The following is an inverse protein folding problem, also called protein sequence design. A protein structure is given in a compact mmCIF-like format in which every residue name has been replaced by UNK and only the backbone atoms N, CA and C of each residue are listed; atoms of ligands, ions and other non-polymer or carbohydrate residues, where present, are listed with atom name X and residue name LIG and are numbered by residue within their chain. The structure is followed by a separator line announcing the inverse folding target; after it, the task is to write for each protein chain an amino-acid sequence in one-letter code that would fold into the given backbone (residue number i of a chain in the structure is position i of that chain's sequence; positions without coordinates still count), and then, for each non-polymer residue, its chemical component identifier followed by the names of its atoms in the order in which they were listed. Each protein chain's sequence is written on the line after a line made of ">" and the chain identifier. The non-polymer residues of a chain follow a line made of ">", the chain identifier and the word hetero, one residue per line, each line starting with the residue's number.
data_IF_906489066847
#
_entry.id   IF_906489066847
#
_cell.length_a   1.000
_cell.length_b   1.000
_cell.length_c   1.000
_cell.angle_alpha   90.00
_cell.angle_beta   90.00
_cell.angle_gamma   90.00
#
_symmetry.space_group_name_H-M   'P 1'
#
loop_
_entity.id
_entity.type
_entity.pdbx_description
1 polymer ?
#
# COMPACT_ATOMS: atom_id res chain seq x y z
N UNK A 1 -44.41 54.96 -34.22
CA UNK A 1 -43.17 54.52 -34.21
C UNK A 1 -43.52 52.94 -33.33
N UNK A 2 -43.02 52.04 -33.93
CA UNK A 2 -43.76 50.25 -33.17
C UNK A 2 -42.30 49.83 -33.27
N UNK A 3 -42.29 49.56 -31.91
CA UNK A 3 -41.13 48.23 -31.17
C UNK A 3 -41.75 47.34 -31.48
N UNK A 4 -41.09 47.00 -32.33
CA UNK A 4 -41.34 45.30 -32.60
C UNK A 4 -39.59 44.70 -32.62
N UNK A 5 -39.87 43.79 -31.68
CA UNK A 5 -38.92 43.21 -31.32
C UNK A 5 -38.06 43.08 -30.07
N UNK A 6 -38.55 42.89 -28.50
CA UNK A 6 -37.90 42.49 -27.47
C UNK A 6 -38.01 40.71 -27.66
N UNK A 7 -36.90 40.28 -27.92
CA UNK A 7 -36.37 38.89 -27.69
C UNK A 7 -36.21 38.68 -25.75
N UNK A 8 -37.14 38.34 -25.07
CA UNK A 8 -36.51 37.73 -23.72
C UNK A 8 -35.75 36.72 -23.78
N UNK A 9 -34.45 36.90 -23.70
CA UNK A 9 -33.23 35.96 -23.21
C UNK A 9 -33.58 35.59 -21.81
N UNK A 10 -33.91 34.90 -21.32
CA UNK A 10 -33.87 34.26 -19.66
C UNK A 10 -32.45 33.96 -19.69
N UNK A 11 -31.69 34.55 -18.56
CA UNK A 11 -30.52 34.06 -18.29
C UNK A 11 -30.44 33.46 -17.81
N UNK A 12 -30.03 32.13 -18.60
CA UNK A 12 -29.48 30.10 -17.99
C UNK A 12 -28.81 30.48 -16.37
N UNK A 13 -29.25 30.27 -15.88
CA UNK A 13 -29.24 29.78 -14.35
C UNK A 13 -27.66 28.50 -14.94
N UNK A 14 -26.41 28.47 -14.56
CA UNK A 14 -25.89 27.34 -14.79
C UNK A 14 -25.34 26.94 -13.31
N UNK A 15 -25.51 26.00 -12.53
CA UNK A 15 -25.19 25.37 -11.68
C UNK A 15 -23.91 24.23 -11.96
N UNK A 16 -23.00 25.03 -11.19
CA UNK A 16 -21.57 24.59 -11.50
C UNK A 16 -22.01 23.43 -10.31
N UNK A 17 -21.66 22.14 -10.18
CA UNK A 17 -22.19 21.32 -9.40
C UNK A 17 -20.40 20.95 -8.67
N UNK A 18 -19.64 21.59 -7.84
CA UNK A 18 -18.81 20.76 -6.97
C UNK A 18 -18.65 19.61 -6.86
N UNK A 19 -18.16 18.14 -7.22
CA UNK A 19 -18.18 17.16 -6.92
C UNK A 19 -17.46 16.88 -5.49
N UNK A 20 -18.25 16.83 -4.61
CA UNK A 20 -17.38 16.81 -3.03
C UNK A 20 -17.60 15.41 -2.44
N UNK A 21 -17.94 14.12 -3.46
CA UNK A 21 -18.17 13.22 -2.63
C UNK A 21 -16.98 12.58 -2.46
N UNK A 22 -15.54 13.20 -2.75
CA UNK A 22 -14.63 12.26 -2.52
C UNK A 22 -14.15 12.63 -0.99
N UNK A 23 -14.57 11.80 -0.22
CA UNK A 23 -13.92 11.47 1.69
C UNK A 23 -12.64 11.11 1.21
N UNK A 24 -11.49 11.72 1.76
CA UNK A 24 -10.16 11.44 1.85
C UNK A 24 -9.71 10.32 2.68
N UNK A 25 -9.13 9.26 2.30
CA UNK A 25 -8.84 8.23 3.12
C UNK A 25 -8.59 8.47 4.58
N UNK A 26 -9.06 8.51 5.42
CA UNK A 26 -8.59 8.38 7.08
C UNK A 26 -6.79 8.37 7.07
N UNK A 27 -6.34 9.40 8.09
CA UNK A 27 -4.64 8.71 8.18
C UNK A 27 -3.93 7.56 8.54
N UNK A 28 -3.91 6.74 8.03
CA UNK A 28 -3.09 5.49 8.74
C UNK A 28 -2.26 5.63 9.74
N UNK A 29 -2.61 4.87 11.18
CA UNK A 29 -1.69 4.93 12.11
C UNK A 29 -0.27 4.67 11.76
N UNK A 30 0.78 5.26 12.70
CA UNK A 30 1.75 5.33 12.27
C UNK A 30 2.62 4.42 12.70
N UNK A 31 2.59 3.47 12.12
CA UNK A 31 3.39 1.90 12.64
C UNK A 31 5.04 2.08 12.06
N UNK A 32 5.99 1.12 13.06
CA UNK A 32 7.17 1.18 12.87
C UNK A 32 7.71 0.60 11.43
N UNK A 33 8.93 1.12 10.68
CA UNK A 33 9.54 0.75 9.64
C UNK A 33 10.15 -0.21 10.27
N UNK A 34 10.36 -1.79 9.90
CA UNK A 34 11.00 -3.07 9.55
C UNK A 34 11.81 -3.38 8.28
N UNK A 35 13.15 -3.25 7.98
CA UNK A 35 13.72 -3.20 7.46
C UNK A 35 14.69 -4.87 7.43
N UNK A 36 14.30 -5.52 6.72
CA UNK A 36 14.72 -6.94 7.02
C UNK A 36 14.90 -7.96 5.56
N UNK A 37 15.29 -8.64 5.41
CA UNK A 37 14.79 -10.12 3.91
C UNK A 37 13.29 -10.56 4.00
N UNK A 38 13.32 -10.88 2.62
CA UNK A 38 11.64 -11.20 2.44
C UNK A 38 11.72 -12.40 1.35
N UNK A 39 11.00 -13.12 1.44
CA UNK A 39 10.81 -14.10 -0.10
C UNK A 39 11.13 -13.28 -1.15
N UNK A 40 10.20 -12.36 -1.25
CA UNK A 40 9.87 -12.17 -3.05
C UNK A 40 9.28 -10.81 -2.59
N UNK A 41 8.58 -9.98 -3.36
CA UNK A 41 8.32 -8.94 -3.34
C UNK A 41 9.23 -7.65 -3.26
N UNK A 42 8.65 -6.46 -3.16
CA UNK A 42 9.67 -4.99 -3.90
C UNK A 42 10.45 -5.11 -3.46
N UNK A 43 11.61 -4.43 -3.82
CA UNK A 43 13.11 -4.67 -2.92
C UNK A 43 13.64 -3.06 -2.83
N UNK A 44 14.26 -2.55 -1.98
CA UNK A 44 15.06 -1.21 -1.83
C UNK A 44 13.78 -0.37 -2.02
N UNK A 45 12.19 -0.49 -1.46
CA UNK A 45 11.62 0.74 -1.56
C UNK A 45 10.88 0.43 -0.06
N UNK A 46 9.87 1.65 0.44
CA UNK A 46 9.11 1.37 1.96
C UNK A 46 7.71 0.85 1.31
N UNK A 47 7.52 0.26 1.54
CA UNK A 47 5.57 -0.42 1.37
C UNK A 47 5.26 -0.82 2.44
N UNK A 48 3.97 0.40 3.09
CA UNK A 48 3.23 0.09 4.23
C UNK A 48 1.86 -1.20 4.14
N UNK A 49 1.71 -1.88 4.71
CA UNK A 49 0.46 -2.73 4.70
C UNK A 49 0.23 -2.58 6.34
N UNK A 50 -1.14 -3.55 6.24
CA UNK A 50 -2.18 -2.85 6.86
C UNK A 50 -2.66 -3.91 7.36
N UNK A 51 -2.78 -5.28 6.91
CA UNK A 51 -2.50 -6.84 7.93
C UNK A 51 -1.01 -7.74 7.27
N UNK A 52 -0.94 -8.74 8.23
CA UNK A 52 -0.29 -9.67 7.99
C UNK A 52 -0.17 -10.63 6.57
N UNK A 53 -1.83 -10.55 6.11
CA UNK A 53 -2.28 -11.04 5.04
C UNK A 53 -1.73 -10.72 4.33
N UNK A 54 -2.16 -9.18 3.79
CA UNK A 54 -1.34 -8.16 2.67
C UNK A 54 0.28 -8.17 2.47
N UNK A 55 0.70 -8.43 3.82
CA UNK A 55 2.10 -8.91 4.14
C UNK A 55 2.66 -10.08 3.44
N UNK A 56 2.19 -11.49 4.11
CA UNK A 56 2.11 -12.42 3.04
C UNK A 56 2.02 -12.14 1.07
N UNK A 57 0.89 -11.86 1.15
CA UNK A 57 0.91 -11.59 -0.50
C UNK A 57 2.08 -10.92 -1.01
N UNK A 58 2.53 -9.65 -0.65
CA UNK A 58 3.29 -9.03 -0.93
C UNK A 58 4.80 -9.73 -0.62
N UNK A 59 5.34 -10.32 0.05
CA UNK A 59 6.92 -10.84 0.47
C UNK A 59 6.64 -11.82 0.88
N UNK A 60 5.76 -12.85 0.95
CA UNK A 60 5.79 -14.27 1.12
C UNK A 60 5.69 -14.36 2.40
N UNK A 61 5.97 -15.54 3.15
CA UNK A 61 5.52 -16.45 4.28
C UNK A 61 6.81 -15.81 4.87
N UNK A 62 7.26 -15.85 6.37
CA UNK A 62 8.58 -15.98 6.75
C UNK A 62 9.12 -17.42 6.97
N UNK A 63 10.36 -17.08 6.73
CA UNK A 63 11.96 -18.13 6.14
C UNK A 63 12.62 -18.25 7.39
N UNK A 64 12.20 -19.45 8.39
CA UNK A 64 12.09 -19.89 9.68
C UNK A 64 14.39 -20.28 8.89
N UNK A 65 14.90 -20.46 7.79
CA UNK A 65 16.25 -20.50 7.60
C UNK A 65 16.05 -21.93 7.36
N UNK A 66 17.65 -22.61 6.72
CA UNK A 66 17.91 -24.35 6.15
C UNK A 66 18.48 -24.62 5.67
N UNK A 67 18.90 -25.78 5.38
CA UNK A 67 20.32 -26.38 4.64
C UNK A 67 20.29 -25.74 3.16
N UNK A 68 21.63 -25.30 3.00
CA UNK A 68 22.28 -24.73 1.60
C UNK A 68 21.45 -26.05 0.26
N UNK A 69 20.76 -25.09 -0.25
CA UNK A 69 19.77 -26.06 -1.61
C UNK A 69 20.54 -24.70 -2.65
N UNK A 70 19.80 -25.18 -3.89
CA UNK A 70 20.14 -24.83 -5.21
C UNK A 70 19.78 -23.17 -5.09
N UNK A 71 20.27 -22.38 -4.64
CA UNK A 71 20.11 -21.17 -4.47
C UNK A 71 19.44 -20.13 -6.02
N UNK A 72 20.34 -20.76 -7.01
CA UNK A 72 19.63 -20.43 -8.62
C UNK A 72 18.45 -20.58 -8.89
N UNK A 73 18.00 -21.58 -8.65
CA UNK A 73 16.42 -21.96 -8.68
C UNK A 73 15.46 -21.56 -7.92
N UNK A 74 16.08 -21.89 -6.45
CA UNK A 74 14.99 -22.03 -5.57
C UNK A 74 15.06 -20.76 -5.01
N UNK A 75 15.45 -19.87 -4.93
CA UNK A 75 16.20 -18.35 -4.05
C UNK A 75 16.75 -18.55 -2.74
N UNK A 76 17.58 -17.77 -1.83
CA UNK A 76 18.23 -18.12 -1.03
C UNK A 76 17.60 -17.82 0.35
N UNK A 77 17.30 -19.11 0.91
CA UNK A 77 16.26 -19.72 1.77
C UNK A 77 17.14 -20.21 3.15
N UNK A 78 18.50 -19.93 3.14
CA UNK A 78 19.50 -20.60 4.08
C UNK A 78 19.46 -19.67 5.33
N UNK A 79 19.42 -18.54 5.44
CA UNK A 79 19.59 -17.73 6.69
C UNK A 79 18.26 -17.36 6.86
N UNK A 80 17.31 -17.18 8.39
CA UNK A 80 16.38 -16.86 8.68
C UNK A 80 16.46 -15.38 8.73
N UNK A 81 14.98 -15.14 7.96
CA UNK A 81 14.47 -13.94 8.06
C UNK A 81 13.69 -13.15 8.66
N UNK A 82 14.21 -12.54 9.72
CA UNK A 82 14.08 -12.09 10.99
C UNK A 82 13.00 -10.89 10.69
N UNK A 83 13.32 -10.17 9.27
CA UNK A 83 12.63 -9.09 9.43
C UNK A 83 10.75 -9.59 9.14
N UNK A 84 11.02 -10.59 8.27
CA UNK A 84 9.12 -10.99 8.13
C UNK A 84 8.61 -12.23 9.85
N UNK A 85 9.48 -12.59 10.32
CA UNK A 85 8.97 -13.03 11.51
C UNK A 85 8.68 -11.47 12.46
N UNK A 86 9.56 -10.43 12.20
CA UNK A 86 9.17 -9.40 13.58
C UNK A 86 8.01 -8.73 12.53
N UNK A 87 7.51 -8.47 11.60
CA UNK A 87 6.25 -8.25 10.37
C UNK A 87 4.91 -8.98 10.96
N UNK A 88 5.26 -10.16 11.45
CA UNK A 88 4.51 -11.78 11.43
C UNK A 88 4.20 -10.77 13.19
N UNK A 89 5.01 -10.84 14.01
CA UNK A 89 4.55 -10.61 15.41
C UNK A 89 4.14 -9.22 16.01
N UNK A 90 4.30 -8.13 14.83
CA UNK A 90 3.92 -7.11 15.24
C UNK A 90 2.89 -6.48 14.46
N UNK A 91 1.86 -7.48 13.18
CA UNK A 91 0.81 -7.17 12.82
C UNK A 91 -0.07 -8.55 13.40
N UNK A 92 0.01 -8.99 14.30
CA UNK A 92 -0.62 -9.60 15.29
C UNK A 92 -1.27 -8.93 16.42
N UNK A 93 -0.35 -7.47 17.00
CA UNK A 93 -1.32 -7.00 17.71
C UNK A 93 -1.65 -5.15 17.41
N UNK A 94 -0.92 -4.97 16.25
CA UNK A 94 -1.46 -3.61 15.66
C UNK A 94 -1.74 -3.65 13.77
N UNK A 95 -2.43 -2.37 13.71
CA UNK A 95 -2.91 -2.86 12.63
C UNK A 95 -2.18 -2.26 11.21
N UNK A 96 -1.03 -1.31 11.61
CA UNK A 96 -0.18 -1.11 10.43
C UNK A 96 1.49 -1.32 10.71
N UNK A 97 1.95 -1.59 9.53
CA UNK A 97 3.63 -2.05 9.44
C UNK A 97 4.16 -1.36 8.39
N UNK A 98 5.43 -0.72 7.76
CA UNK A 98 6.06 -0.12 7.10
C UNK A 98 7.39 -1.10 7.18
N UNK A 99 7.24 -2.01 5.40
CA UNK A 99 8.45 -2.45 5.31
C UNK A 99 9.53 -2.23 4.81
N UNK A 100 10.55 -2.30 4.52
CA UNK A 100 11.41 -1.86 3.62
C UNK A 100 12.58 -3.29 3.31
N UNK A 101 12.37 -4.29 2.22
CA UNK A 101 12.95 -5.37 1.85
C UNK A 101 14.10 -5.27 1.20
N UNK A 102 15.00 -5.58 1.49
CA UNK A 102 16.72 -5.61 1.39
C UNK A 102 16.69 -6.11 -0.07
N UNK A 103 17.54 -6.09 -0.74
CA UNK A 103 17.73 -6.51 -2.13
C UNK A 103 18.31 -7.57 -2.80
N UNK A 104 19.25 -8.37 -1.80
CA UNK A 104 20.47 -8.99 -1.25
C UNK A 104 20.19 -10.52 -1.12
#
# INVERSE_FOLDING_TARGET
>A
MSAKKFKFVSPGVFLNEIDNSILPREPREIGPMIIGRAFRGPANRPVTVDSFEEFVNIYGNPVAGGNGDDVWRNGNKITPMYGSYAAQAWLKNSPTLTYFRLGG
#
